data_IF_517280833279
#
_entry.id   IF_517280833279
#
_cell.length_a   1.000
_cell.length_b   1.000
_cell.length_c   1.000
_cell.angle_alpha   90.00
_cell.angle_beta   90.00
_cell.angle_gamma   90.00
#
_symmetry.space_group_name_H-M   'P 1'
#
loop_
_entity.id
_entity.type
_entity.pdbx_description
1 polymer ?
#
# COMPACT_ATOMS: atom_id res chain seq x y z
N UNK A 1 22.68 -0.68 1.34
CA UNK A 1 23.14 -1.91 2.12
C UNK A 1 22.29 -3.53 1.15
N UNK A 2 20.73 -2.74 0.48
CA UNK A 2 20.56 -3.75 -0.17
C UNK A 2 19.00 -4.31 1.03
N UNK A 3 18.68 -3.68 2.16
CA UNK A 3 17.93 -4.51 2.95
C UNK A 3 16.97 -3.68 2.78
N UNK A 4 15.15 -4.22 2.86
CA UNK A 4 14.39 -3.76 2.40
C UNK A 4 13.62 -3.50 4.23
N UNK A 5 13.49 -2.37 4.43
CA UNK A 5 12.78 -1.88 5.42
C UNK A 5 11.50 -0.79 5.13
N UNK A 6 10.44 -1.28 6.06
CA UNK A 6 9.25 -0.83 5.92
C UNK A 6 8.81 1.04 6.31
N UNK A 7 8.92 2.01 5.35
CA UNK A 7 8.41 3.22 6.03
C UNK A 7 7.49 3.65 5.13
N UNK A 8 6.71 4.63 6.03
CA UNK A 8 6.02 5.25 4.87
C UNK A 8 6.83 6.89 3.92
N UNK A 9 7.13 7.20 4.48
CA UNK A 9 8.48 8.07 3.48
C UNK A 9 9.59 7.68 2.82
N UNK A 10 10.15 8.24 1.67
CA UNK A 10 11.42 8.05 1.15
C UNK A 10 12.62 8.41 2.23
N UNK A 11 12.29 9.59 3.07
CA UNK A 11 13.28 9.93 4.14
C UNK A 11 12.84 9.14 5.82
N UNK A 12 13.87 9.49 6.61
CA UNK A 12 13.36 9.12 8.15
C UNK A 12 12.71 10.79 8.86
N UNK A 13 13.06 11.56 8.13
CA UNK A 13 12.97 13.42 9.07
C UNK A 13 11.40 13.11 9.34
N UNK A 14 10.46 12.50 8.89
CA UNK A 14 8.88 12.69 9.14
C UNK A 14 8.46 11.86 10.78
N UNK A 15 9.04 10.90 10.29
CA UNK A 15 8.90 9.64 11.63
C UNK A 15 9.93 9.16 12.19
N UNK A 16 11.18 9.74 12.57
CA UNK A 16 12.26 9.43 13.67
C UNK A 16 12.99 10.52 14.03
N UNK A 17 13.70 11.06 14.92
CA UNK A 17 14.91 11.57 15.29
C UNK A 17 15.85 11.68 14.03
N UNK A 18 15.58 11.37 13.29
CA UNK A 18 16.88 11.48 12.32
C UNK A 18 16.55 12.04 11.09
N UNK A 19 17.71 12.21 10.07
CA UNK A 19 17.60 12.84 8.57
C UNK A 19 17.91 12.55 7.99
N UNK A 20 17.65 12.27 6.75
CA UNK A 20 18.23 12.11 5.10
C UNK A 20 17.16 10.75 4.48
N UNK A 21 18.06 10.19 3.29
CA UNK A 21 17.56 9.27 2.19
C UNK A 21 17.36 8.24 2.86
N UNK A 22 16.32 7.01 3.59
CA UNK A 22 16.71 5.97 3.35
C UNK A 22 17.70 5.25 2.83
N UNK A 23 17.63 5.31 1.41
CA UNK A 23 18.11 4.71 0.45
C UNK A 23 19.91 5.22 0.75
N UNK A 24 20.36 6.41 0.87
CA UNK A 24 21.58 6.76 1.27
C UNK A 24 22.33 6.27 2.55
N UNK A 25 21.40 5.50 3.57
CA UNK A 25 21.91 5.06 5.09
C UNK A 25 21.60 3.32 4.63
N UNK A 26 23.17 2.81 5.95
CA UNK A 26 22.93 1.39 5.87
C UNK A 26 22.20 1.08 6.84
N UNK A 27 21.67 -0.23 7.35
CA UNK A 27 19.98 -0.69 7.92
C UNK A 27 21.09 -0.49 9.33
N UNK A 28 22.25 -0.48 9.45
CA UNK A 28 22.81 -0.06 11.02
C UNK A 28 22.30 1.45 11.26
N UNK A 29 22.34 2.07 10.63
CA UNK A 29 22.09 3.46 10.97
C UNK A 29 20.86 4.10 10.98
N UNK A 30 20.03 3.15 10.31
CA UNK A 30 18.60 3.47 10.27
C UNK A 30 17.92 2.83 11.67
N UNK A 31 18.43 1.89 12.29
CA UNK A 31 18.34 1.08 13.10
C UNK A 31 18.91 2.10 14.75
N UNK A 32 19.44 2.88 14.31
CA UNK A 32 19.81 3.58 16.10
C UNK A 32 18.61 5.03 16.01
N UNK A 33 18.07 5.27 14.76
CA UNK A 33 16.73 5.71 15.17
C UNK A 33 15.35 5.83 15.73
N UNK A 34 15.43 6.62 16.64
CA UNK A 34 13.94 6.10 17.19
C UNK A 34 12.11 6.74 16.33
N UNK A 35 11.99 5.55 15.77
CA UNK A 35 10.94 5.78 14.91
C UNK A 35 9.73 6.01 15.75
N UNK A 36 9.93 6.06 16.58
CA UNK A 36 8.28 6.35 17.36
C UNK A 36 7.86 7.48 18.62
N UNK A 37 8.96 7.84 19.12
CA UNK A 37 8.30 9.22 20.27
C UNK A 37 7.68 10.30 18.93
N UNK A 38 8.14 10.03 17.91
CA UNK A 38 7.46 11.26 17.37
C UNK A 38 5.46 11.12 17.04
N UNK A 39 5.32 9.86 17.43
CA UNK A 39 4.29 9.45 17.20
C UNK A 39 3.26 8.96 18.97
N UNK A 40 4.12 8.96 20.08
CA UNK A 40 3.80 9.10 21.13
C UNK A 40 4.83 8.50 22.45
N UNK A 41 4.96 8.83 23.31
CA UNK A 41 6.20 8.64 24.53
C UNK A 41 5.97 7.13 24.60
N UNK A 42 4.79 6.39 24.58
CA UNK A 42 4.56 4.92 24.78
C UNK A 42 5.48 4.25 23.92
N UNK A 43 5.89 4.47 22.83
CA UNK A 43 6.70 4.10 21.16
C UNK A 43 7.90 4.48 21.54
N UNK A 44 8.33 5.21 22.61
CA UNK A 44 9.92 5.44 22.80
C UNK A 44 11.38 4.22 22.29
N UNK A 45 11.98 4.64 21.40
CA UNK A 45 12.37 3.22 21.10
C UNK A 45 12.62 2.56 20.02
N UNK A 46 11.38 2.44 19.33
CA UNK A 46 11.30 1.86 18.43
C UNK A 46 11.54 2.42 17.35
N UNK A 47 12.40 1.01 16.67
CA UNK A 47 13.63 0.78 15.31
C UNK A 47 12.59 0.55 14.12
N UNK A 48 13.46 1.35 12.55
CA UNK A 48 12.37 0.72 11.72
C UNK A 48 12.54 -0.67 11.48
N UNK A 49 11.34 -1.59 11.18
CA UNK A 49 11.49 -2.73 10.67
C UNK A 49 11.67 -3.11 9.73
N UNK A 50 12.46 -4.56 9.64
CA UNK A 50 13.15 -4.53 7.91
C UNK A 50 11.48 -5.51 7.81
N UNK A 51 11.56 -5.59 6.58
CA UNK A 51 10.59 -6.79 5.84
C UNK A 51 10.39 -7.84 6.20
N UNK A 52 11.33 -8.69 6.94
CA UNK A 52 11.82 -10.17 7.51
C UNK A 52 11.26 -10.34 8.91
N UNK A 53 11.49 -9.05 9.95
CA UNK A 53 10.77 -8.88 10.91
C UNK A 53 9.25 -8.68 10.58
N UNK A 54 8.87 -7.95 10.05
CA UNK A 54 7.38 -7.83 9.65
C UNK A 54 6.84 -8.60 9.44
N UNK A 55 7.15 -9.36 8.34
CA UNK A 55 6.58 -10.94 8.16
C UNK A 55 6.45 -12.12 8.76
N UNK A 56 7.66 -12.27 9.49
CA UNK A 56 7.56 -12.76 11.18
C UNK A 56 6.90 -12.46 11.95
N UNK A 57 6.35 -11.26 11.98
CA UNK A 57 5.40 -10.77 13.00
C UNK A 57 4.04 -11.17 12.14
N UNK A 58 3.76 -11.08 11.12
CA UNK A 58 2.77 -11.32 10.03
C UNK A 58 2.29 -12.62 10.01
N UNK A 59 3.24 -13.70 10.35
CA UNK A 59 2.85 -15.28 10.01
C UNK A 59 2.28 -15.61 11.26
N UNK A 60 2.09 -15.00 12.23
CA UNK A 60 1.25 -15.93 13.68
C UNK A 60 -0.20 -15.12 13.63
N UNK A 61 -0.39 -14.45 12.79
CA UNK A 61 -1.30 -13.25 12.61
C UNK A 61 -2.92 -13.99 12.06
N UNK A 62 -4.10 -13.34 12.13
CA UNK A 62 -5.05 -13.88 11.26
C UNK A 62 -5.74 -12.89 10.60
N UNK A 63 -4.49 -12.29 10.02
CA UNK A 63 -4.56 -11.32 9.26
C UNK A 63 -4.72 -12.41 7.66
N UNK A 64 -6.33 -11.60 6.85
CA UNK A 64 -6.33 -12.07 5.87
C UNK A 64 -5.80 -11.84 4.18
N UNK A 65 -5.73 -10.23 4.22
CA UNK A 65 -4.90 -9.96 3.33
C UNK A 65 -3.36 -8.85 4.52
N UNK A 66 -2.92 -8.85 3.35
CA UNK A 66 -1.05 -8.48 3.62
C UNK A 66 -1.10 -7.64 2.79
N UNK A 67 -0.97 -6.14 2.63
CA UNK A 67 -1.04 -5.26 1.92
C UNK A 67 0.54 -4.70 2.00
N UNK A 68 1.27 -4.83 1.24
CA UNK A 68 2.71 -4.27 0.89
C UNK A 68 2.62 -3.24 0.14
N UNK A 69 2.61 -1.92 0.38
CA UNK A 69 2.84 -0.90 -0.74
C UNK A 69 4.54 -0.85 -0.99
N UNK A 70 4.54 -0.95 -2.26
CA UNK A 70 6.01 -0.99 -2.76
C UNK A 70 6.52 0.61 -3.87
N UNK A 71 7.08 1.34 -2.74
CA UNK A 71 7.15 2.93 -3.34
C UNK A 71 8.38 2.43 -4.19
N UNK A 72 8.38 3.45 -5.44
CA UNK A 72 9.57 3.83 -6.40
C UNK A 72 10.67 3.72 -5.91
N UNK A 73 11.78 2.92 -6.66
CA UNK A 73 13.13 3.14 -6.15
C UNK A 73 13.85 4.23 -7.00
N UNK A 74 14.79 4.92 -6.33
CA UNK A 74 15.85 5.72 -7.53
C UNK A 74 16.39 5.29 -8.51
N UNK A 75 16.18 5.78 -10.06
CA UNK A 75 16.72 4.88 -11.21
C UNK A 75 15.76 4.07 -11.81
N UNK A 76 13.96 3.61 -10.82
CA UNK A 76 13.36 2.99 -11.51
C UNK A 76 13.88 1.45 -11.72
N UNK A 77 14.75 1.02 -10.29
CA UNK A 77 15.36 0.03 -10.16
C UNK A 77 13.57 -1.15 -10.06
N UNK A 78 13.17 -2.48 -10.38
CA UNK A 78 12.21 -3.26 -9.77
C UNK A 78 12.81 -4.57 -9.40
N UNK A 79 14.02 -4.79 -8.94
CA UNK A 79 14.60 -5.86 -8.77
C UNK A 79 14.36 -6.26 -7.47
N UNK A 80 13.95 -5.45 -6.53
CA UNK A 80 13.30 -5.35 -4.83
C UNK A 80 11.79 -6.35 -5.18
N UNK A 81 10.90 -6.06 -6.28
CA UNK A 81 9.75 -6.38 -6.20
C UNK A 81 10.18 -8.37 -5.85
N UNK A 82 10.79 -8.47 -6.81
CA UNK A 82 11.46 -10.27 -6.52
C UNK A 82 11.73 -10.92 -5.19
N UNK A 83 12.53 -10.07 -4.51
CA UNK A 83 12.78 -10.31 -2.99
C UNK A 83 11.45 -10.06 -1.96
N UNK A 84 10.60 -9.23 -2.22
CA UNK A 84 9.56 -9.13 -1.81
C UNK A 84 8.41 -10.12 -1.69
N UNK A 85 8.26 -10.73 -3.18
CA UNK A 85 7.83 -11.89 -3.57
C UNK A 85 7.82 -13.43 -2.95
N UNK A 86 9.55 -13.62 -2.79
CA UNK A 86 9.93 -14.40 -2.48
C UNK A 86 10.17 -14.65 -1.04
N UNK A 87 10.32 -13.49 -0.22
CA UNK A 87 10.20 -13.27 1.62
C UNK A 87 8.96 -14.10 1.86
N UNK A 88 7.67 -13.13 1.03
CA UNK A 88 6.45 -13.94 1.29
C UNK A 88 6.33 -15.10 1.17
N UNK A 89 6.88 -15.61 0.40
CA UNK A 89 6.58 -17.39 0.35
C UNK A 89 7.59 -18.31 1.31
N UNK A 90 8.68 -17.95 1.61
CA UNK A 90 9.68 -18.23 2.36
C UNK A 90 9.15 -18.10 3.94
N UNK A 91 8.34 -16.95 4.49
CA UNK A 91 7.05 -16.58 5.66
C UNK A 91 5.36 -17.83 5.33
N UNK A 92 5.57 -18.44 4.67
CA UNK A 92 3.87 -18.84 3.93
C UNK A 92 3.22 -17.84 3.68
N UNK A 93 3.05 -16.10 3.35
CA UNK A 93 2.19 -15.46 3.30
C UNK A 93 2.17 -15.32 2.44
N UNK A 94 2.55 -16.12 1.40
CA UNK A 94 2.40 -15.57 -0.55
C UNK A 94 0.49 -15.20 -0.89
N UNK A 95 0.04 -16.59 -0.36
CA UNK A 95 -1.83 -16.69 -0.69
C UNK A 95 -2.55 -14.98 0.02
N UNK A 96 -1.62 -14.69 1.19
CA UNK A 96 -2.41 -13.16 1.62
C UNK A 96 -1.81 -12.09 1.28
N UNK A 97 -0.62 -12.03 0.23
CA UNK A 97 0.32 -11.20 -0.19
C UNK A 97 -0.75 -10.44 -1.35
N UNK A 98 -0.63 -8.84 -1.15
CA UNK A 98 -1.40 -7.69 -1.69
C UNK A 98 -0.02 -6.90 -2.22
N UNK A 99 -0.01 -6.36 -3.04
CA UNK A 99 0.89 -5.64 -3.79
C UNK A 99 0.30 -4.38 -4.21
N UNK A 100 0.15 -3.38 -3.58
CA UNK A 100 -0.03 -1.71 -4.12
C UNK A 100 0.82 -0.90 -4.51
N UNK A 101 1.08 -0.15 -5.44
CA UNK A 101 2.06 0.58 -6.02
C UNK A 101 1.11 1.97 -6.43
N UNK A 102 1.79 3.25 -6.89
CA UNK A 102 1.63 4.29 -7.75
C UNK A 102 2.42 4.54 -9.01
N UNK A 103 3.17 3.45 -8.81
CA UNK A 103 4.19 3.15 -10.49
C UNK A 103 3.44 1.44 -10.54
N UNK A 104 2.62 1.77 -11.47
CA UNK A 104 2.23 0.96 -12.38
C UNK A 104 3.50 -0.49 -12.72
N UNK A 105 4.70 0.14 -13.02
CA UNK A 105 5.37 -1.09 -13.56
C UNK A 105 5.86 -1.89 -12.84
N UNK A 106 6.31 -1.91 -11.48
CA UNK A 106 5.86 -2.31 -10.19
C UNK A 106 5.33 -3.85 -10.47
N UNK A 107 4.04 -3.25 -10.51
CA UNK A 107 2.48 -3.76 -10.69
C UNK A 107 2.61 -5.37 -11.87
N UNK A 108 3.29 -4.50 -12.77
CA UNK A 108 3.28 -5.20 -14.05
C UNK A 108 4.67 -6.43 -13.72
N UNK A 109 5.46 -5.97 -13.39
CA UNK A 109 6.71 -6.97 -12.43
C UNK A 109 6.05 -7.92 -11.77
N UNK A 110 5.41 -7.49 -10.85
CA UNK A 110 4.89 -8.63 -9.92
C UNK A 110 4.04 -9.77 -10.41
N UNK A 111 2.92 -8.94 -11.50
CA UNK A 111 2.11 -10.22 -12.13
C UNK A 111 3.42 -10.52 -13.18
N UNK A 112 4.36 -10.64 -13.51
CA UNK A 112 5.17 -11.46 -14.34
C UNK A 112 5.54 -12.30 -13.78
N UNK A 113 6.25 -12.15 -12.49
CA UNK A 113 6.70 -13.10 -11.41
C UNK A 113 5.95 -14.38 -10.80
N UNK A 114 4.70 -13.35 -10.55
CA UNK A 114 3.88 -14.08 -9.86
C UNK A 114 2.65 -14.13 -10.26
N UNK A 115 1.50 -14.43 -11.44
CA UNK A 115 0.65 -13.98 -11.82
C UNK A 115 -0.61 -14.56 -10.98
N UNK A 116 -0.65 -15.36 -9.89
CA UNK A 116 -1.44 -15.11 -8.54
C UNK A 116 -1.41 -14.17 -8.07
N UNK A 117 -0.18 -13.72 -7.73
CA UNK A 117 -0.42 -12.42 -6.35
C UNK A 117 -1.23 -11.10 -6.82
N UNK A 118 -2.07 -10.75 -5.90
CA UNK A 118 -2.77 -9.67 -5.96
C UNK A 118 -2.53 -8.12 -5.95
N UNK A 119 -2.85 -7.57 -6.88
CA UNK A 119 -2.25 -6.05 -7.61
C UNK A 119 -3.64 -4.77 -7.39
N UNK A 120 -2.80 -4.10 -6.96
CA UNK A 120 -4.11 -2.57 -6.40
C UNK A 120 -2.97 -1.16 -6.87
N UNK A 121 -3.27 -0.75 -8.18
CA UNK A 121 -3.02 0.65 -8.60
C UNK A 121 -3.38 1.75 -7.61
N UNK A 122 -2.44 2.58 -6.90
CA UNK A 122 -3.22 3.43 -5.95
C UNK A 122 -2.60 4.52 -7.29
N UNK A 123 -4.41 5.14 -7.19
CA UNK A 123 -4.67 6.28 -7.86
C UNK A 123 -4.24 8.03 -7.22
N UNK A 124 -3.30 8.47 -7.63
CA UNK A 124 -3.23 9.70 -6.59
C UNK A 124 -4.02 11.00 -6.35
N UNK A 125 -3.89 11.28 -5.39
CA UNK A 125 -4.52 12.96 -5.05
C UNK A 125 -3.69 14.33 -5.95
N UNK A 126 -4.78 15.05 -6.23
CA UNK A 126 -3.97 16.48 -6.84
C UNK A 126 -2.88 16.52 -6.90
N UNK A 127 -2.10 16.67 -8.30
CA UNK A 127 -1.02 17.32 -8.45
C UNK A 127 -0.89 17.34 -10.15
N UNK A 128 -1.31 16.30 -10.53
CA UNK A 128 -1.22 16.20 -12.57
C UNK A 128 -2.63 15.98 -13.05
N UNK A 129 -3.84 17.10 -13.13
CA UNK A 129 -5.18 17.16 -13.63
C UNK A 129 -4.89 17.05 -14.95
N UNK A 130 -4.03 17.88 -15.42
CA UNK A 130 -3.68 17.35 -17.44
C UNK A 130 -3.55 15.98 -17.36
N UNK A 131 -2.71 15.32 -16.76
CA UNK A 131 -2.43 13.46 -16.59
C UNK A 131 -4.10 13.30 -16.55
N UNK A 132 -4.82 13.30 -16.04
CA UNK A 132 -5.85 12.63 -15.40
C UNK A 132 -6.87 13.04 -16.77
N UNK A 133 -6.80 13.81 -17.63
CA UNK A 133 -7.81 13.67 -18.50
C UNK A 133 -7.47 13.15 -19.82
N UNK A 134 -5.55 12.75 -19.90
CA UNK A 134 -4.91 11.71 -20.66
C UNK A 134 -4.90 10.56 -20.39
N UNK A 135 -5.22 9.79 -18.92
CA UNK A 135 -4.83 8.74 -18.72
C UNK A 135 -5.92 8.21 -17.76
N UNK A 136 -6.88 7.52 -18.19
CA UNK A 136 -8.08 6.79 -17.16
C UNK A 136 -7.39 5.83 -16.65
N UNK A 137 -7.27 6.17 -15.56
CA UNK A 137 -6.41 4.59 -14.34
C UNK A 137 -6.91 3.30 -14.81
N UNK A 138 -8.48 3.27 -15.23
CA UNK A 138 -8.73 2.33 -15.84
C UNK A 138 -7.86 1.52 -17.31
N UNK A 139 -7.34 2.21 -17.81
CA UNK A 139 -6.82 2.00 -19.05
C UNK A 139 -5.42 1.23 -18.47
N UNK A 140 -4.98 1.62 -17.29
CA UNK A 140 -4.09 1.17 -16.99
C UNK A 140 -4.34 -0.23 -16.09
N UNK A 141 -5.06 -0.12 -15.09
CA UNK A 141 -5.69 -1.02 -14.63
C UNK A 141 -5.96 -2.83 -15.70
N UNK A 142 -6.73 -2.26 -16.67
CA UNK A 142 -6.97 -3.32 -18.09
C UNK A 142 -5.56 -3.68 -18.73
N UNK A 143 -4.50 -2.87 -18.98
CA UNK A 143 -3.73 -2.77 -20.22
C UNK A 143 -2.43 -3.95 -19.13
N UNK A 144 -2.86 -3.84 -17.42
CA UNK A 144 -1.42 -4.30 -17.02
C UNK A 144 -1.98 -5.39 -16.12
N UNK A 145 -3.35 -5.64 -16.62
CA UNK A 145 -4.08 -6.69 -15.49
C UNK A 145 -4.50 -6.97 -13.95
N UNK A 146 -3.75 -5.26 -13.71
CA UNK A 146 -4.39 -5.01 -12.09
C UNK A 146 -5.84 -5.25 -11.44
N UNK A 147 -5.84 -6.35 -10.43
CA UNK A 147 -6.96 -6.14 -9.50
C UNK A 147 -7.85 -5.66 -9.15
N UNK A 148 -7.07 -4.12 -8.66
CA UNK A 148 -7.66 -3.20 -8.07
C UNK A 148 -7.63 -1.91 -8.38
N UNK A 149 -8.38 -0.98 -8.74
CA UNK A 149 -8.00 0.43 -8.71
C UNK A 149 -8.16 0.63 -7.17
N UNK A 150 -7.51 1.17 -6.70
CA UNK A 150 -7.12 1.84 -5.41
C UNK A 150 -6.90 3.66 -5.33
N UNK A 151 -7.98 4.11 -5.60
CA UNK A 151 -8.48 5.64 -5.90
C UNK A 151 -8.56 6.83 -4.07
N UNK A 152 -7.84 7.44 -4.64
CA UNK A 152 -8.14 8.60 -2.97
C UNK A 152 -9.38 8.81 -3.12
N UNK A 153 -9.83 9.02 -1.75
CA UNK A 153 -11.48 9.27 -1.68
C UNK A 153 -12.06 10.77 -2.17
N UNK A 154 -10.98 11.69 -2.69
CA UNK A 154 -11.06 12.53 -3.49
C UNK A 154 -11.66 12.84 -4.60
N UNK A 155 -10.98 11.63 -5.48
CA UNK A 155 -10.89 11.20 -7.00
C UNK A 155 -12.53 9.96 -7.28
N UNK A 156 -12.73 9.41 -6.08
CA UNK A 156 -13.64 8.37 -6.28
C UNK A 156 -15.18 8.89 -6.46
N UNK A 157 -16.01 8.23 -7.54
CA UNK A 157 -17.12 8.05 -7.86
C UNK A 157 -18.06 7.20 -7.64
N UNK A 158 -19.40 7.09 -7.56
CA UNK A 158 -19.84 5.78 -8.02
C UNK A 158 -19.80 4.78 -9.42
N UNK A 159 -19.86 6.33 -10.23
CA UNK A 159 -19.35 5.74 -12.11
C UNK A 159 -18.24 5.32 -11.81
N UNK A 160 -17.25 5.23 -11.07
CA UNK A 160 -15.56 5.09 -11.60
C UNK A 160 -16.16 3.39 -10.60
N UNK A 161 -16.81 3.16 -9.77
CA UNK A 161 -16.56 1.61 -9.23
C UNK A 161 -17.42 1.00 -10.21
N UNK A 162 -18.49 1.23 -10.57
CA UNK A 162 -19.31 0.56 -11.26
C UNK A 162 -18.45 0.63 -12.59
N UNK A 163 -17.85 1.29 -13.54
CA UNK A 163 -16.71 1.14 -14.41
C UNK A 163 -15.34 0.44 -14.14
N UNK A 164 -15.04 0.23 -12.95
CA UNK A 164 -14.49 -1.11 -12.53
C UNK A 164 -15.06 -2.67 -12.55
N UNK A 165 -16.29 -2.36 -12.09
CA UNK A 165 -16.61 -3.62 -11.59
C UNK A 165 -17.37 -4.35 -12.95
N UNK A 166 -17.67 -3.29 -13.71
CA UNK A 166 -18.01 -3.88 -15.73
C UNK A 166 -16.66 -4.38 -15.93
N UNK A 167 -15.23 -4.45 -16.13
CA UNK A 167 -14.12 -4.47 -16.24
C UNK A 167 -13.83 -5.67 -15.40
N UNK A 168 -14.49 -6.15 -14.09
CA UNK A 168 -14.30 -7.16 -13.72
C UNK A 168 -13.15 -6.74 -12.48
N UNK A 169 -12.96 -5.44 -12.06
CA UNK A 169 -12.05 -5.41 -11.18
C UNK A 169 -12.72 -4.54 -9.53
N UNK A 170 -11.96 -4.71 -8.70
CA UNK A 170 -11.94 -4.23 -7.81
C UNK A 170 -11.59 -2.60 -7.39
N UNK A 171 -12.53 -2.15 -5.92
CA UNK A 171 -12.55 -0.68 -5.71
C UNK A 171 -12.15 -0.87 -4.29
N UNK A 172 -10.72 -0.60 -3.57
CA UNK A 172 -10.62 0.17 -2.16
C UNK A 172 -10.12 1.55 -2.37
N UNK A 173 -10.56 2.03 -1.76
CA UNK A 173 -10.87 3.57 -1.25
C UNK A 173 -9.74 4.10 -0.39
N UNK A 174 -8.49 5.07 -0.60
CA UNK A 174 -8.05 5.76 0.38
C UNK A 174 -7.87 6.66 0.45
N UNK A 175 -7.24 7.56 1.90
CA UNK A 175 -7.52 7.30 3.18
C UNK A 175 -8.81 7.90 3.75
N UNK A 176 -9.87 6.64 4.18
CA UNK A 176 -10.59 7.29 4.69
C UNK A 176 -10.89 6.69 6.10
N UNK A 177 -11.26 8.25 6.80
CA UNK A 177 -11.35 8.42 8.11
C UNK A 177 -12.88 8.47 8.60
N UNK A 178 -13.38 9.35 8.24
CA UNK A 178 -14.46 9.36 8.26
C UNK A 178 -15.51 7.94 8.17
N UNK A 179 -16.50 7.95 8.96
CA UNK A 179 -17.91 6.99 9.06
C UNK A 179 -18.39 7.41 7.87
N UNK A 180 -18.96 8.72 7.63
CA UNK A 180 -20.04 9.01 6.69
C UNK A 180 -19.31 8.92 5.07
N UNK A 181 -18.01 9.20 5.01
CA UNK A 181 -17.75 8.94 4.08
C UNK A 181 -17.35 7.21 3.96
N UNK A 182 -17.13 6.50 4.87
CA UNK A 182 -17.11 4.81 4.59
C UNK A 182 -18.30 4.23 4.37
N UNK A 183 -19.35 4.85 5.15
CA UNK A 183 -21.25 4.53 4.61
C UNK A 183 -21.11 4.91 3.49
N UNK A 184 -20.87 5.99 2.62
CA UNK A 184 -21.21 6.54 1.49
C UNK A 184 -20.46 5.37 0.34
N UNK A 185 -19.18 5.30 0.64
CA UNK A 185 -18.72 4.44 -0.26
C UNK A 185 -19.10 3.11 -0.25
N UNK A 186 -19.31 2.74 0.93
CA UNK A 186 -20.54 1.20 0.81
C UNK A 186 -21.68 1.03 0.07
N UNK A 187 -22.20 2.15 0.33
CA UNK A 187 -23.62 2.14 -0.19
C UNK A 187 -23.21 2.64 -1.87
N UNK A 188 -21.74 2.85 -2.36
CA UNK A 188 -21.70 2.94 -3.63
C UNK A 188 -21.01 2.07 -4.35
N UNK A 189 -20.97 0.78 -3.10
CA UNK A 189 -20.29 -0.54 -4.35
C UNK A 189 -18.56 -1.31 -4.24
N UNK A 190 -18.52 0.32 -3.17
CA UNK A 190 -16.64 -0.05 -2.78
C UNK A 190 -16.18 -1.21 -2.42
N UNK A 191 -15.57 -2.18 -2.78
CA UNK A 191 -14.97 -3.01 -2.37
C UNK A 191 -13.98 -3.28 -0.69
N UNK A 192 -13.49 -2.01 -0.30
CA UNK A 192 -13.02 -1.41 0.67
C UNK A 192 -12.51 -0.24 1.16
N UNK A 193 -12.29 -0.27 1.87
CA UNK A 193 -11.24 0.91 2.62
C UNK A 193 -10.10 0.96 2.93
N UNK A 194 -9.27 1.99 3.09
CA UNK A 194 -7.80 1.64 3.50
C UNK A 194 -7.97 2.93 4.49
N UNK A 195 -7.66 2.70 6.08
CA UNK A 195 -8.26 3.77 6.68
C UNK A 195 -7.11 3.56 8.05
N UNK A 196 -6.74 4.77 8.76
CA UNK A 196 -5.79 4.85 9.84
C UNK A 196 -6.53 4.30 11.22
N UNK A 197 -8.18 4.13 11.20
CA UNK A 197 -8.65 3.36 12.37
C UNK A 197 -9.73 2.45 11.81
N UNK A 198 -8.92 1.55 11.94
CA UNK A 198 -9.47 -0.15 11.04
C UNK A 198 -10.64 -0.37 12.59
N UNK A 199 -10.32 -0.03 13.40
CA UNK A 199 -11.45 -0.93 14.56
C UNK A 199 -12.67 0.16 15.08
N UNK A 200 -12.37 1.51 14.21
CA UNK A 200 -14.07 1.98 14.25
C UNK A 200 -14.40 1.73 13.40
N UNK A 201 -13.81 2.47 11.80
CA UNK A 201 -14.77 1.55 10.33
C UNK A 201 -15.27 0.49 10.60
N UNK A 202 -14.39 -0.56 10.65
CA UNK A 202 -14.81 -2.21 10.83
C UNK A 202 -15.82 -2.29 11.67
N UNK A 203 -15.73 -1.71 12.88
CA UNK A 203 -17.35 -1.90 13.66
C UNK A 203 -18.80 -1.16 13.32
N UNK A 204 -18.72 -0.32 12.38
CA UNK A 204 -19.45 0.33 12.31
C UNK A 204 -20.03 -0.08 10.75
N UNK A 205 -18.89 -0.69 9.75
CA UNK A 205 -19.42 -0.82 8.80
C UNK A 205 -20.10 -2.66 8.41
N UNK A 206 -19.51 -3.52 9.79
CA UNK A 206 -20.37 -4.34 9.72
C UNK A 206 -21.64 -4.75 10.68
N UNK A 207 -22.16 -3.32 11.16
CA UNK A 207 -23.21 -3.20 11.80
C UNK A 207 -24.43 -2.76 10.42
N UNK A 208 -24.04 -2.28 9.21
CA UNK A 208 -25.13 -1.95 7.86
C UNK A 208 -25.47 -3.39 7.55
#
# INVERSE_FOLDING_TARGET
>A
DGELVLCHNGTVDKTSDGKGRISDMSLSDLKRFDFGSWFGRRFKNTTIPTLDEFLQTMKDTAVSVLNIELKPQKGGRLDFVDTVIQKAKEYGLADKLFISSFDYRILDKAKSLEPCVRTGYLYPAMGDIVKRKLFSPMNIVRKYNIDYLLPHQGYVSKKLIEKAHDAGKRVAVWTVNKLETAEKLSHWGADGVITDFPDIIKNKLESI
#
